data_IF_650879781922
#
_entry.id   IF_650879781922
#
_cell.length_a   1.000
_cell.length_b   1.000
_cell.length_c   1.000
_cell.angle_alpha   90.00
_cell.angle_beta   90.00
_cell.angle_gamma   90.00
#
_symmetry.space_group_name_H-M   'P 1'
#
loop_
_entity.id
_entity.type
_entity.pdbx_description
1 polymer ?
#
# COMPACT_ATOMS: atom_id res chain seq x y z
N UNK A 1 -1.41 -15.74 -18.02
CA UNK A 1 -2.44 -14.21 -18.89
C UNK A 1 -1.78 -13.22 -18.15
N UNK A 2 -1.30 -12.19 -18.83
CA UNK A 2 -1.23 -10.71 -18.47
C UNK A 2 -2.35 -10.31 -18.52
N UNK A 3 -3.17 -9.69 -17.58
CA UNK A 3 -3.95 -8.58 -17.76
C UNK A 3 -3.46 -7.37 -18.25
N UNK A 4 -4.46 -6.81 -18.91
CA UNK A 4 -3.99 -5.84 -19.91
C UNK A 4 -4.21 -4.63 -18.44
N UNK A 5 -3.34 -3.75 -18.63
CA UNK A 5 -3.33 -2.56 -17.79
C UNK A 5 -4.50 -1.57 -18.36
N UNK A 6 -5.38 -1.24 -17.20
CA UNK A 6 -6.31 -0.31 -16.87
C UNK A 6 -6.00 1.22 -16.64
N UNK A 7 -4.18 1.47 -16.84
CA UNK A 7 -3.83 2.87 -16.72
C UNK A 7 -3.89 3.41 -17.45
N UNK A 8 -4.89 4.29 -18.15
CA UNK A 8 -5.63 4.90 -19.06
C UNK A 8 -4.92 6.49 -19.36
N UNK A 9 -4.38 6.73 -17.59
CA UNK A 9 -3.93 8.06 -17.34
C UNK A 9 -2.24 8.21 -17.52
N UNK A 10 -2.03 7.07 -17.63
CA UNK A 10 -0.40 7.39 -17.77
C UNK A 10 0.40 7.46 -16.42
N UNK A 11 -0.03 7.52 -15.34
CA UNK A 11 -0.04 7.95 -13.64
C UNK A 11 -0.39 6.47 -12.94
N UNK A 12 0.92 5.87 -12.95
CA UNK A 12 1.03 4.37 -11.99
C UNK A 12 0.60 4.69 -10.59
N UNK A 13 -0.05 4.31 -10.07
CA UNK A 13 -0.30 4.36 -8.23
C UNK A 13 0.61 3.47 -7.76
N UNK A 14 1.24 3.92 -6.70
CA UNK A 14 2.24 3.25 -6.16
C UNK A 14 1.35 3.59 -4.56
N UNK A 15 1.19 2.35 -3.53
CA UNK A 15 0.71 2.63 -2.53
C UNK A 15 1.69 2.03 -1.50
N UNK A 16 1.55 2.52 -0.48
CA UNK A 16 2.64 2.11 0.45
C UNK A 16 1.65 2.56 2.37
N UNK A 17 2.21 1.53 3.03
CA UNK A 17 1.27 1.72 4.29
C UNK A 17 2.40 2.48 5.11
N UNK A 18 2.16 3.25 6.05
CA UNK A 18 2.75 3.86 7.50
C UNK A 18 2.63 2.26 8.58
N UNK A 19 3.80 2.39 9.57
CA UNK A 19 3.40 1.94 10.08
C UNK A 19 2.05 1.83 11.29
N UNK A 20 1.56 1.07 11.91
CA UNK A 20 0.82 1.00 12.71
C UNK A 20 0.82 2.29 13.61
N UNK A 21 -0.12 2.75 13.95
CA UNK A 21 0.11 3.98 14.56
C UNK A 21 -1.04 3.96 15.84
N UNK A 22 -0.87 4.21 17.51
CA UNK A 22 -2.04 4.64 17.84
C UNK A 22 -3.32 5.60 17.34
N UNK A 23 -4.23 5.59 17.29
CA UNK A 23 -5.31 6.28 16.82
C UNK A 23 -5.69 7.45 18.16
N UNK A 24 -5.87 8.70 18.07
CA UNK A 24 -5.96 9.47 18.97
C UNK A 24 -7.37 9.04 19.63
N UNK A 25 -8.57 8.93 18.65
CA UNK A 25 -9.92 8.79 18.79
C UNK A 25 -9.98 7.54 19.40
N UNK A 26 -11.33 6.84 19.73
CA UNK A 26 -12.13 5.91 19.69
C UNK A 26 -13.31 5.81 18.89
N UNK A 27 -13.10 4.71 18.25
CA UNK A 27 -13.75 4.54 16.96
C UNK A 27 -14.22 3.26 17.01
N UNK A 28 -15.30 3.28 17.34
CA UNK A 28 -16.30 1.73 17.31
C UNK A 28 -16.49 1.38 15.83
N UNK A 29 -16.50 1.57 14.77
CA UNK A 29 -16.65 1.15 13.71
C UNK A 29 -15.27 0.52 13.29
N UNK A 30 -13.71 1.60 13.23
CA UNK A 30 -12.52 1.13 12.84
C UNK A 30 -11.84 -0.04 13.31
N UNK A 31 -11.84 -1.09 12.37
CA UNK A 31 -10.83 -2.47 13.22
C UNK A 31 -9.71 -2.00 13.36
N UNK A 32 -9.33 -2.68 14.43
CA UNK A 32 -7.97 -2.91 15.09
C UNK A 32 -7.46 -4.15 15.23
N UNK A 33 -5.88 -3.94 14.43
CA UNK A 33 -5.26 -5.30 14.69
C UNK A 33 -3.97 -4.48 15.21
N UNK A 34 -2.83 -5.42 15.77
CA UNK A 34 -1.39 -4.69 16.09
C UNK A 34 -0.73 -5.53 14.79
N UNK A 35 -1.18 -5.83 13.58
CA UNK A 35 -0.38 -6.34 12.73
C UNK A 35 -0.45 -5.43 11.44
N UNK A 36 -1.67 -4.79 11.68
CA UNK A 36 -2.55 -3.57 10.51
C UNK A 36 -2.62 -2.46 10.72
N UNK A 37 -2.29 -1.47 9.97
CA UNK A 37 -2.65 0.17 10.11
C UNK A 37 -3.94 0.43 10.64
N UNK A 38 -4.74 1.21 11.52
CA UNK A 38 -5.96 1.70 12.09
C UNK A 38 -6.29 1.27 10.90
N UNK A 39 -7.95 0.78 10.68
CA UNK A 39 -9.03 0.46 9.79
C UNK A 39 -8.52 -0.38 8.56
N UNK A 40 -7.94 -0.49 8.39
CA UNK A 40 -7.19 -1.86 7.79
C UNK A 40 -7.13 -3.37 7.91
N UNK A 41 -7.31 -4.53 7.34
CA UNK A 41 -7.61 -5.67 7.56
C UNK A 41 -6.26 -6.53 6.82
N UNK A 42 -5.73 -7.69 7.90
CA UNK A 42 -4.19 -8.18 7.95
C UNK A 42 -4.07 -8.91 6.52
N UNK A 43 -5.42 -9.23 5.69
CA UNK A 43 -5.15 -9.68 4.27
C UNK A 43 -5.34 -8.86 3.32
N UNK A 44 -5.25 -7.82 3.57
CA UNK A 44 -5.32 -6.53 2.99
C UNK A 44 -4.31 -6.89 1.79
N UNK A 45 -3.84 -7.10 0.54
CA UNK A 45 -2.80 -7.03 -0.27
C UNK A 45 -1.71 -5.98 -0.21
N UNK A 46 -2.02 -5.04 0.25
CA UNK A 46 -1.49 -3.72 0.69
C UNK A 46 -0.61 -4.10 2.24
N UNK A 47 -1.12 -4.47 3.08
CA UNK A 47 -0.75 -4.73 4.42
C UNK A 47 0.04 -5.74 4.11
N UNK A 48 -0.16 -7.22 3.86
CA UNK A 48 0.54 -7.93 3.55
C UNK A 48 1.85 -7.99 2.70
N UNK A 49 2.06 -6.88 1.92
CA UNK A 49 3.18 -6.75 1.35
C UNK A 49 4.10 -5.32 2.27
N UNK A 50 3.36 -4.86 3.38
CA UNK A 50 4.23 -3.63 4.00
C UNK A 50 4.53 -4.67 5.38
N UNK A 51 4.11 -5.57 5.45
CA UNK A 51 4.54 -6.62 7.07
C UNK A 51 5.60 -7.27 6.26
N UNK A 52 6.08 -7.35 4.75
CA UNK A 52 6.77 -8.32 4.58
C UNK A 52 8.56 -7.60 4.25
N UNK A 53 7.63 -6.09 3.71
CA UNK A 53 9.19 -5.18 3.93
C UNK A 53 9.27 -4.76 5.12
N UNK A 54 8.72 -4.58 6.48
CA UNK A 54 8.66 -4.58 8.12
C UNK A 54 8.18 -2.87 8.15
N UNK A 55 7.35 -2.60 7.48
CA UNK A 55 6.72 -1.12 7.35
C UNK A 55 7.82 -0.27 6.80
N UNK A 56 9.01 -0.16 5.91
CA UNK A 56 10.25 0.35 5.21
C UNK A 56 9.61 0.85 4.19
N UNK A 57 9.28 2.08 4.22
CA UNK A 57 8.73 2.90 3.01
C UNK A 57 9.59 3.14 1.50
N UNK A 58 11.09 2.92 1.72
CA UNK A 58 11.73 2.34 1.06
C UNK A 58 11.48 1.36 0.06
N UNK A 59 11.44 0.01 0.53
CA UNK A 59 11.40 -1.39 0.49
C UNK A 59 9.88 -1.40 -0.22
N UNK A 60 8.87 -0.82 0.31
CA UNK A 60 7.60 -0.60 -0.20
C UNK A 60 7.55 -0.47 -1.65
N UNK A 61 7.97 0.51 -2.00
CA UNK A 61 8.30 1.32 -2.70
C UNK A 61 8.87 0.47 -3.95
N UNK A 62 10.04 0.13 -3.40
CA UNK A 62 11.01 -0.92 -4.92
C UNK A 62 10.38 -1.90 -5.13
N UNK A 63 9.72 -2.80 -3.95
CA UNK A 63 8.73 -4.05 -4.18
C UNK A 63 7.37 -3.55 -5.29
N UNK A 64 7.01 -2.70 -4.93
CA UNK A 64 5.57 -2.35 -5.39
C UNK A 64 5.76 -1.56 -6.85
N UNK A 65 6.70 -1.25 -7.13
CA UNK A 65 7.18 -0.85 -8.47
C UNK A 65 7.65 -1.70 -9.20
N UNK A 66 8.87 -2.66 -8.83
CA UNK A 66 8.80 -4.07 -9.65
C UNK A 66 7.70 -4.85 -10.06
N UNK A 67 6.79 -5.15 -9.15
CA UNK A 67 5.35 -6.26 -9.21
C UNK A 67 4.66 -5.13 -10.62
N UNK A 68 4.77 -3.76 -10.57
CA UNK A 68 3.75 -2.96 -11.49
C UNK A 68 4.57 -3.25 -13.00
N UNK A 69 5.74 -3.31 -12.59
CA UNK A 69 6.80 -3.28 -14.05
C UNK A 69 6.24 -4.67 -15.15
N UNK A 70 6.47 -5.74 -14.03
CA UNK A 70 6.38 -7.47 -14.15
C UNK A 70 4.93 -7.23 -14.94
N UNK A 71 4.02 -6.54 -14.11
CA UNK A 71 2.51 -6.13 -14.42
C UNK A 71 2.57 -5.71 -15.88
N UNK A 72 3.77 -4.98 -16.70
CA UNK A 72 3.74 -4.39 -17.94
C UNK A 72 3.51 -3.05 -17.25
N UNK A 73 3.02 -2.23 -16.14
CA UNK A 73 2.95 -0.87 -15.93
C UNK A 73 3.86 0.36 -16.24
N UNK A 74 3.83 0.79 -16.71
CA UNK A 74 4.79 2.11 -17.00
C UNK A 74 5.25 2.97 -15.44
N UNK A 75 6.52 3.49 -15.46
CA UNK A 75 7.04 3.87 -14.51
C UNK A 75 7.51 4.91 -14.39
N UNK A 76 7.35 5.75 -15.44
CA UNK A 76 7.93 7.07 -15.84
C UNK A 76 6.85 8.12 -15.01
N UNK A 77 6.11 8.22 -14.75
CA UNK A 77 5.19 8.64 -13.79
C UNK A 77 4.42 8.20 -12.96
N UNK A 78 4.51 8.21 -11.75
CA UNK A 78 4.02 7.87 -10.60
C UNK A 78 3.03 8.50 -9.37
N UNK A 79 2.22 8.14 -8.95
CA UNK A 79 1.63 8.71 -7.71
C UNK A 79 1.96 7.74 -6.53
N UNK A 80 2.23 8.47 -5.08
CA UNK A 80 2.77 7.73 -4.52
C UNK A 80 1.65 8.38 -3.51
N UNK A 81 0.90 6.72 -3.17
CA UNK A 81 -0.36 6.64 -1.75
C UNK A 81 -0.03 6.36 -0.56
N UNK A 82 0.49 7.18 0.78
CA UNK A 82 0.40 6.72 1.54
C UNK A 82 -0.67 6.42 1.92
N UNK A 83 -0.89 5.07 2.57
CA UNK A 83 -1.92 4.81 3.31
C UNK A 83 -1.91 4.71 4.88
N UNK A 84 -2.57 4.73 5.41
CA UNK A 84 -2.96 4.56 7.43
C UNK A 84 -3.80 5.56 7.61
N UNK A 85 -4.51 5.55 8.66
CA UNK A 85 -5.60 5.67 9.20
C UNK A 85 -4.77 7.33 10.15
N UNK A 86 -3.36 7.51 10.47
CA UNK A 86 -2.89 8.29 11.39
C UNK A 86 -1.32 8.45 11.03
N UNK A 87 -0.79 8.50 9.79
CA UNK A 87 0.43 9.22 8.92
C UNK A 87 1.05 10.32 10.03
#
# INVERSE_FOLDING_TARGET
MKKASRTISGVTPVAVMAKPFPCPGKCVYCPTSPEAPKSYTVESPAVLRARSCGFDAKKQVEVRLKTLAEMGHARDKVELIIMGGTF
#
